data_IF_299980108956
#
_entry.id   IF_299980108956
#
_cell.length_a   1.000
_cell.length_b   1.000
_cell.length_c   1.000
_cell.angle_alpha   90.00
_cell.angle_beta   90.00
_cell.angle_gamma   90.00
#
_symmetry.space_group_name_H-M   'P 1'
#
loop_
_entity.id
_entity.type
_entity.pdbx_description
1 polymer ?
#
# COMPACT_ATOMS: atom_id res chain seq x y z
N UNK A 1 -7.51 -18.00 19.63
CA UNK A 1 -7.14 -19.77 20.33
C UNK A 1 -7.64 -20.53 18.95
N UNK A 2 -9.22 -20.22 18.92
CA UNK A 2 -9.57 -21.17 17.81
C UNK A 2 -9.02 -20.99 16.81
N UNK A 3 -8.56 -20.08 15.94
CA UNK A 3 -7.97 -20.80 14.74
C UNK A 3 -6.45 -21.13 14.70
N UNK A 4 -5.37 -21.11 16.24
CA UNK A 4 -4.68 -21.41 16.64
C UNK A 4 -5.10 -22.91 16.78
N UNK A 5 -5.59 -23.71 17.38
CA UNK A 5 -6.28 -24.63 17.58
C UNK A 5 -6.82 -25.71 16.17
N UNK A 6 -7.32 -25.17 15.49
CA UNK A 6 -7.26 -25.65 14.33
C UNK A 6 -6.52 -25.50 13.57
N UNK A 7 -5.26 -24.79 13.15
CA UNK A 7 -4.05 -24.77 12.77
C UNK A 7 -3.06 -26.13 13.49
N UNK A 8 -3.55 -26.00 14.43
CA UNK A 8 -2.56 -27.61 15.12
C UNK A 8 -3.23 -28.72 15.15
N UNK A 9 -4.89 -28.76 14.70
CA UNK A 9 -5.11 -30.31 14.34
C UNK A 9 -4.28 -30.49 12.63
N UNK A 10 -4.24 -29.35 11.80
CA UNK A 10 -3.57 -29.62 10.29
C UNK A 10 -2.07 -29.61 10.86
N UNK A 11 -1.79 -29.69 11.86
CA UNK A 11 -0.06 -29.50 11.82
C UNK A 11 0.34 -30.15 13.40
N UNK A 12 0.14 -31.53 12.89
CA UNK A 12 0.34 -32.70 14.52
C UNK A 12 1.62 -32.51 14.72
N UNK A 13 2.64 -32.33 14.06
CA UNK A 13 3.83 -32.73 14.64
C UNK A 13 4.65 -31.24 14.43
N UNK A 14 4.32 -30.17 15.04
CA UNK A 14 4.98 -28.94 14.71
C UNK A 14 5.96 -29.01 16.35
N UNK A 15 7.05 -28.45 16.21
CA UNK A 15 7.88 -28.14 16.85
C UNK A 15 7.34 -27.41 18.08
N UNK A 16 7.06 -27.30 19.17
CA UNK A 16 6.34 -26.75 20.27
C UNK A 16 7.43 -25.36 20.44
N UNK A 17 8.58 -25.61 20.39
CA UNK A 17 9.63 -24.50 20.77
C UNK A 17 9.89 -23.53 19.50
N UNK A 18 9.39 -23.83 18.35
CA UNK A 18 9.40 -22.94 17.55
C UNK A 18 8.40 -22.51 17.77
N UNK A 19 7.03 -22.50 17.63
CA UNK A 19 5.70 -22.60 17.90
C UNK A 19 5.38 -21.18 19.20
N UNK A 20 6.31 -21.70 20.65
CA UNK A 20 6.07 -20.62 21.57
C UNK A 20 7.11 -19.34 21.05
N UNK A 21 8.25 -19.79 20.27
CA UNK A 21 9.35 -18.59 19.84
C UNK A 21 8.40 -17.91 18.98
N UNK A 22 7.48 -18.45 17.94
CA UNK A 22 6.95 -17.19 16.76
C UNK A 22 5.56 -16.62 17.16
N UNK A 23 5.04 -17.30 18.60
CA UNK A 23 3.59 -16.41 19.24
C UNK A 23 4.53 -15.23 19.93
N UNK A 24 5.38 -15.51 20.87
CA UNK A 24 6.23 -14.34 21.90
C UNK A 24 6.97 -13.42 21.19
N UNK A 25 7.74 -13.77 19.75
CA UNK A 25 8.54 -12.92 19.31
C UNK A 25 8.26 -12.64 17.81
N UNK A 26 7.44 -13.00 17.21
CA UNK A 26 6.61 -13.08 15.61
C UNK A 26 4.81 -12.22 16.27
N UNK A 27 4.84 -11.85 17.20
CA UNK A 27 3.59 -11.14 17.54
C UNK A 27 3.44 -9.87 18.22
N UNK A 28 2.99 -9.20 17.81
CA UNK A 28 2.69 -7.99 19.09
C UNK A 28 1.62 -8.16 19.96
N UNK A 29 2.08 -7.83 21.22
CA UNK A 29 1.32 -7.94 22.29
C UNK A 29 -0.11 -7.05 22.61
N UNK A 30 -1.33 -7.72 22.39
CA UNK A 30 -2.48 -6.67 22.42
C UNK A 30 -3.05 -6.41 23.78
N UNK A 31 -4.00 -6.00 24.43
CA UNK A 31 -4.37 -5.27 24.86
C UNK A 31 -5.17 -6.58 25.73
N UNK A 32 -5.56 -7.69 25.28
CA UNK A 32 -6.05 -8.43 25.74
C UNK A 32 -5.06 -9.89 25.69
N UNK A 33 -4.37 -10.51 26.68
CA UNK A 33 -3.94 -11.62 26.25
C UNK A 33 -3.79 -12.53 27.47
N UNK A 34 -3.63 -13.96 26.97
CA UNK A 34 -3.92 -15.30 27.35
C UNK A 34 -2.25 -16.13 27.04
N UNK A 35 -2.23 -16.61 28.13
CA UNK A 35 -1.03 -17.65 28.22
C UNK A 35 -0.90 -18.85 28.80
N UNK A 36 -0.57 -19.64 28.70
CA UNK A 36 -0.26 -20.99 29.44
C UNK A 36 1.19 -21.27 29.44
N UNK A 37 1.81 -22.04 30.43
CA UNK A 37 3.40 -22.86 30.60
C UNK A 37 2.55 -24.24 30.12
N UNK A 38 3.01 -24.70 29.10
CA UNK A 38 2.95 -26.36 29.24
C UNK A 38 4.53 -26.92 28.18
N UNK A 39 4.37 -27.92 28.54
CA UNK A 39 5.18 -29.14 28.09
C UNK A 39 5.14 -29.95 27.23
N UNK A 40 4.27 -29.90 26.35
CA UNK A 40 3.62 -30.91 24.99
C UNK A 40 2.73 -30.35 24.29
N UNK A 41 2.74 -30.57 22.83
CA UNK A 41 1.60 -30.14 22.18
C UNK A 41 0.05 -30.22 22.13
N UNK A 42 0.11 -31.88 22.97
CA UNK A 42 -0.80 -32.01 23.70
C UNK A 42 -2.02 -31.51 24.21
N UNK A 43 -0.99 -31.10 25.75
CA UNK A 43 -1.24 -30.28 26.82
C UNK A 43 -1.99 -29.08 26.46
N UNK A 44 -0.71 -28.12 25.00
CA UNK A 44 -1.54 -26.60 24.97
C UNK A 44 -3.19 -27.06 23.71
N UNK A 45 -2.89 -28.59 23.42
CA UNK A 45 -4.69 -28.68 22.27
C UNK A 45 -5.83 -28.52 23.52
N UNK A 46 -5.40 -29.41 24.31
CA UNK A 46 -6.33 -29.29 25.72
C UNK A 46 -6.60 -28.34 26.17
N UNK A 47 -6.07 -27.45 26.37
CA UNK A 47 -5.96 -26.55 27.04
C UNK A 47 -6.82 -25.09 25.76
N UNK A 48 -6.03 -25.22 24.78
CA UNK A 48 -7.37 -24.52 23.59
C UNK A 48 -8.36 -24.99 23.45
N UNK A 49 -8.63 -26.05 23.50
CA UNK A 49 -9.81 -26.93 23.35
C UNK A 49 -10.51 -26.13 24.49
N UNK A 50 -10.43 -26.37 25.34
CA UNK A 50 -10.78 -26.14 26.88
C UNK A 50 -12.02 -24.87 27.03
N UNK A 51 -10.38 -24.13 26.72
CA UNK A 51 -10.58 -22.43 26.80
C UNK A 51 -11.61 -21.73 25.16
N UNK A 52 -11.25 -22.15 24.12
CA UNK A 52 -12.58 -22.13 23.43
C UNK A 52 -13.83 -22.50 23.27
N UNK A 53 -14.12 -23.78 24.27
CA UNK A 53 -15.64 -24.10 24.16
C UNK A 53 -16.20 -23.86 25.46
N UNK A 54 -15.27 -23.64 26.76
CA UNK A 54 -16.67 -23.25 27.94
C UNK A 54 -15.53 -22.06 28.68
N UNK A 55 -14.54 -21.01 27.80
CA UNK A 55 -13.62 -20.25 28.52
C UNK A 55 -12.74 -20.62 29.50
N UNK A 56 -12.29 -21.81 30.02
CA UNK A 56 -11.75 -22.76 31.15
C UNK A 56 -10.65 -21.89 30.68
N UNK A 57 -10.16 -21.48 31.65
CA UNK A 57 -8.03 -21.55 31.59
C UNK A 57 -7.18 -22.41 32.37
N UNK A 58 -7.72 -23.38 32.99
CA UNK A 58 -7.51 -24.44 34.21
C UNK A 58 -5.47 -23.35 34.57
N UNK A 59 -4.63 -23.92 34.29
CA UNK A 59 -3.68 -23.26 34.84
C UNK A 59 -2.92 -22.10 34.25
N UNK A 60 -3.76 -21.58 33.00
CA UNK A 60 -3.23 -20.37 32.60
C UNK A 60 -4.27 -19.15 32.95
N UNK A 61 -3.33 -17.81 32.45
CA UNK A 61 -3.81 -16.69 32.70
C UNK A 61 -4.03 -15.80 31.57
N UNK A 62 -4.84 -14.82 32.21
CA UNK A 62 -5.48 -14.28 30.92
C UNK A 62 -5.78 -12.83 31.72
N UNK A 63 -5.14 -11.67 31.09
CA UNK A 63 -5.44 -10.51 31.41
C UNK A 63 -5.93 -9.20 30.09
N UNK A 64 -6.25 -8.15 31.07
CA UNK A 64 -6.04 -7.12 29.86
C UNK A 64 -5.47 -5.99 30.54
N UNK A 65 -4.72 -5.19 29.41
CA UNK A 65 -3.92 -4.00 29.56
C UNK A 65 -4.34 -3.03 30.46
N UNK A 66 -4.66 -2.57 29.72
CA UNK A 66 -5.75 -1.34 29.92
C UNK A 66 -6.28 -1.23 31.35
N UNK A 67 -6.66 -2.35 32.29
CA UNK A 67 -7.83 -2.36 33.73
C UNK A 67 -6.35 -2.46 34.33
N UNK A 68 -5.16 -2.57 33.95
CA UNK A 68 -3.91 -3.25 34.99
C UNK A 68 -2.76 -1.61 34.75
N UNK A 69 -3.13 -1.28 33.42
CA UNK A 69 -2.22 0.24 33.18
C UNK A 69 -1.55 0.91 34.91
N UNK A 70 -2.53 1.41 35.60
CA UNK A 70 -2.05 2.49 36.92
C UNK A 70 -1.26 1.26 37.82
N UNK A 71 -1.68 0.09 38.26
CA UNK A 71 -1.39 -0.60 38.65
C UNK A 71 -0.01 -1.23 38.99
N UNK A 72 0.27 -1.32 37.40
CA UNK A 72 1.76 -1.59 36.90
C UNK A 72 2.98 -0.60 36.34
N UNK A 73 2.43 0.78 36.56
CA UNK A 73 2.73 1.89 36.04
C UNK A 73 4.22 2.25 37.09
N UNK A 74 3.89 1.92 38.38
CA UNK A 74 4.54 2.13 39.83
C UNK A 74 5.84 1.26 39.73
N UNK A 75 5.40 -0.35 39.58
CA UNK A 75 5.99 -1.21 39.16
C UNK A 75 7.21 -1.23 37.92
N UNK A 76 6.67 -0.82 36.74
CA UNK A 76 7.12 -0.68 35.48
C UNK A 76 8.41 -0.06 35.34
N UNK A 77 8.45 1.45 36.65
CA UNK A 77 9.15 1.84 36.83
C UNK A 77 10.57 1.77 37.85
N UNK A 78 9.95 0.49 38.58
CA UNK A 78 11.14 0.11 39.37
C UNK A 78 12.50 -0.46 38.72
N UNK A 79 13.39 0.11 39.39
CA UNK A 79 15.09 -0.06 38.79
C UNK A 79 14.97 -1.32 39.05
N UNK A 80 15.29 -2.41 40.17
CA UNK A 80 15.00 -4.00 40.59
C UNK A 80 14.50 -4.70 39.50
N UNK A 81 13.47 -3.85 38.79
CA UNK A 81 12.47 -4.85 38.34
C UNK A 81 13.22 -5.98 37.11
N UNK A 82 14.20 -5.24 36.11
CA UNK A 82 14.90 -6.69 35.24
C UNK A 82 15.69 -7.37 36.30
N UNK A 83 16.31 -7.15 37.14
CA UNK A 83 16.71 -8.23 38.05
C UNK A 83 15.88 -9.34 38.79
N UNK A 84 14.70 -8.76 39.75
CA UNK A 84 13.82 -9.67 39.73
C UNK A 84 12.95 -10.77 38.57
N UNK A 85 12.61 -10.03 37.59
CA UNK A 85 12.64 -11.25 36.16
C UNK A 85 13.55 -11.81 36.33
N UNK A 86 14.45 -11.55 35.79
CA UNK A 86 15.58 -12.41 35.81
C UNK A 86 15.68 -13.55 36.84
N UNK A 87 15.21 -13.52 37.84
CA UNK A 87 15.30 -14.13 38.93
C UNK A 87 14.38 -15.27 38.87
N UNK A 88 13.17 -14.78 38.46
CA UNK A 88 12.22 -15.86 38.15
C UNK A 88 12.41 -16.73 37.19
N UNK A 89 13.08 -15.91 35.69
CA UNK A 89 13.23 -17.01 35.01
C UNK A 89 14.11 -18.09 35.23
N UNK A 90 15.10 -17.76 36.21
CA UNK A 90 16.44 -18.98 36.47
C UNK A 90 15.10 -19.77 37.30
N UNK A 91 14.58 -19.16 38.06
CA UNK A 91 13.87 -19.83 39.12
C UNK A 91 12.86 -21.01 38.67
N UNK A 92 12.45 -20.69 36.94
CA UNK A 92 11.28 -20.92 36.75
C UNK A 92 10.20 -20.73 36.96
N UNK A 93 9.83 -19.62 37.48
CA UNK A 93 8.14 -18.86 38.05
C UNK A 93 7.51 -18.86 37.25
N UNK A 94 7.25 -19.53 35.89
CA UNK A 94 6.35 -18.83 35.02
C UNK A 94 4.69 -18.51 35.46
N UNK A 95 4.39 -18.96 36.21
CA UNK A 95 3.23 -18.60 36.57
C UNK A 95 2.97 -17.04 36.96
N UNK A 96 4.33 -16.62 37.83
CA UNK A 96 4.17 -15.43 38.08
C UNK A 96 4.97 -13.99 37.18
N UNK A 97 5.46 -15.01 35.89
CA UNK A 97 5.91 -14.23 34.90
C UNK A 97 4.57 -13.55 34.04
N UNK A 98 3.79 -14.68 33.17
CA UNK A 98 2.97 -15.10 32.75
C UNK A 98 1.92 -13.75 32.91
N UNK A 99 1.68 -14.11 34.41
CA UNK A 99 0.26 -13.34 35.18
C UNK A 99 0.93 -11.84 34.89
N UNK A 100 2.00 -11.06 35.25
CA UNK A 100 2.85 -9.88 35.16
C UNK A 100 2.81 -9.83 33.83
N UNK A 101 2.58 -10.54 32.70
CA UNK A 101 2.91 -9.96 30.84
C UNK A 101 1.25 -10.02 30.92
N UNK A 102 0.45 -10.71 31.03
CA UNK A 102 -0.87 -10.60 30.47
C UNK A 102 -1.39 -9.00 31.43
N UNK A 103 -1.24 -8.50 32.57
CA UNK A 103 -1.78 -7.58 33.06
C UNK A 103 -0.64 -6.81 32.46
N UNK A 104 -0.02 -6.84 31.54
CA UNK A 104 0.55 -5.71 30.49
C UNK A 104 2.07 -5.37 30.96
N UNK A 105 2.95 -5.99 31.72
CA UNK A 105 4.32 -5.87 31.69
C UNK A 105 4.64 -6.03 30.51
N UNK A 106 5.95 -6.01 30.07
CA UNK A 106 7.27 -5.57 28.62
C UNK A 106 8.13 -6.94 28.69
N UNK A 107 8.06 -8.37 28.46
CA UNK A 107 8.91 -9.08 28.40
C UNK A 107 9.95 -9.70 27.16
N UNK A 108 11.41 -9.01 27.71
CA UNK A 108 11.93 -9.54 26.35
C UNK A 108 12.45 -10.76 26.45
N UNK A 109 11.12 -11.24 25.49
CA UNK A 109 10.94 -12.73 25.19
C UNK A 109 12.54 -13.69 24.47
N UNK A 110 12.93 -12.78 23.12
CA UNK A 110 14.27 -13.05 22.69
C UNK A 110 15.11 -13.72 24.11
N UNK A 111 15.01 -12.92 24.90
CA UNK A 111 16.42 -13.77 25.85
C UNK A 111 15.83 -15.10 26.39
N UNK A 112 14.79 -15.62 26.39
CA UNK A 112 14.80 -16.96 26.85
C UNK A 112 14.85 -17.66 26.05
N UNK A 113 15.14 -17.86 24.95
CA UNK A 113 16.05 -18.60 23.63
C UNK A 113 17.37 -18.57 23.61
N UNK A 114 17.68 -19.60 22.99
CA UNK A 114 18.54 -20.08 23.08
C UNK A 114 19.43 -19.66 21.48
N UNK A 115 20.79 -19.48 21.79
CA UNK A 115 21.54 -19.19 19.99
C UNK A 115 21.57 -21.07 19.70
N UNK A 116 20.88 -21.29 18.20
CA UNK A 116 20.53 -20.52 17.42
C UNK A 116 18.91 -20.11 17.45
N UNK A 117 18.41 -19.17 17.68
CA UNK A 117 16.84 -19.30 17.41
C UNK A 117 16.07 -19.87 16.59
N UNK A 118 14.52 -20.73 16.66
CA UNK A 118 14.39 -21.35 15.80
C UNK A 118 13.54 -20.70 14.95
N UNK A 119 13.81 -21.32 13.38
CA UNK A 119 12.58 -20.48 12.80
C UNK A 119 11.00 -19.87 12.96
N UNK A 120 10.67 -19.14 12.95
CA UNK A 120 9.17 -19.01 13.21
C UNK A 120 8.57 -19.50 11.84
N UNK A 121 7.13 -20.42 11.99
CA UNK A 121 6.36 -20.34 12.08
C UNK A 121 5.25 -19.75 10.90
N UNK A 122 4.81 -20.21 9.78
CA UNK A 122 3.12 -19.74 9.62
C UNK A 122 2.35 -20.00 10.36
N UNK A 123 2.06 -19.04 11.21
CA UNK A 123 0.55 -19.00 12.25
C UNK A 123 -0.44 -18.36 11.46
N UNK A 124 -1.51 -19.03 11.77
CA UNK A 124 -2.95 -17.82 11.87
C UNK A 124 -2.45 -16.46 12.17
N UNK A 125 -2.68 -15.29 11.20
CA UNK A 125 -3.11 -13.86 11.66
C UNK A 125 -3.35 -13.75 12.52
N UNK A 126 -3.77 -12.43 12.94
CA UNK A 126 -4.51 -11.51 13.48
C UNK A 126 -5.79 -11.77 13.04
N UNK A 127 -7.14 -11.70 13.32
CA UNK A 127 -8.66 -11.80 12.96
C UNK A 127 -9.25 -10.32 13.34
N UNK A 128 -8.97 -9.58 11.78
CA UNK A 128 -9.73 -8.20 11.79
C UNK A 128 -10.94 -8.46 11.55
N UNK A 129 -11.73 -7.15 12.61
CA UNK A 129 -13.39 -7.32 12.47
C UNK A 129 -13.53 -7.37 11.14
N UNK A 130 -14.94 -8.02 10.03
CA UNK A 130 -14.77 -7.75 8.80
C UNK A 130 -16.18 -6.75 8.85
N UNK A 131 -16.23 -5.56 9.93
CA UNK A 131 -17.47 -5.12 9.35
C UNK A 131 -17.53 -3.67 8.37
N UNK A 132 -18.27 -4.16 8.00
CA UNK A 132 -18.70 -3.22 6.57
C UNK A 132 -18.54 -1.99 6.85
N UNK A 133 -17.03 -0.90 6.75
CA UNK A 133 -17.19 0.43 6.43
C UNK A 133 -17.47 0.80 5.33
N UNK A 134 -18.66 1.33 5.15
CA UNK A 134 -19.33 1.66 3.75
C UNK A 134 -20.13 2.74 3.99
N UNK A 135 -19.28 4.28 4.00
CA UNK A 135 -20.11 4.99 3.91
C UNK A 135 -21.63 5.02 3.19
N UNK A 136 -22.76 5.00 4.20
CA UNK A 136 -24.28 4.77 3.12
C UNK A 136 -24.15 6.03 2.39
N UNK A 137 -23.84 5.83 1.09
CA UNK A 137 -24.34 6.91 0.59
C UNK A 137 -25.39 6.76 0.57
N UNK A 138 -26.96 7.67 0.45
CA UNK A 138 -27.96 7.89 0.92
C UNK A 138 -28.51 8.03 -1.00
N UNK A 139 -28.91 7.62 -1.82
CA UNK A 139 -28.91 7.38 -3.33
C UNK A 139 -29.64 8.41 -3.53
N UNK A 140 -28.72 9.44 -3.91
CA UNK A 140 -28.40 10.96 -4.31
C UNK A 140 -29.79 10.66 -5.10
N UNK A 141 -31.05 11.91 -4.64
CA UNK A 141 -31.96 11.67 -5.87
C UNK A 141 -30.96 12.58 -7.13
N UNK A 142 -31.75 11.61 -8.09
CA UNK A 142 -31.21 11.64 -9.55
C UNK A 142 -31.64 12.91 -9.92
N UNK A 143 -29.97 13.70 -10.06
CA UNK A 143 -29.75 15.09 -10.20
C UNK A 143 -30.13 14.30 -11.93
N UNK A 144 -30.64 14.88 -12.77
CA UNK A 144 -30.36 14.40 -14.26
C UNK A 144 -28.98 14.49 -14.60
N UNK A 145 -28.39 13.32 -15.27
CA UNK A 145 -26.99 12.46 -15.79
C UNK A 145 -26.74 14.51 -16.43
N UNK A 146 -25.91 15.07 -15.97
CA UNK A 146 -24.91 16.16 -16.13
C UNK A 146 -24.44 15.42 -18.09
N UNK A 147 -25.26 16.41 -18.87
CA UNK A 147 -25.01 16.13 -20.56
C UNK A 147 -23.75 15.92 -20.80
N UNK A 148 -23.50 14.38 -21.38
CA UNK A 148 -21.93 13.83 -21.66
C UNK A 148 -21.75 15.34 -22.26
N UNK A 149 -20.50 15.20 -22.31
CA UNK A 149 -19.42 15.99 -23.15
C UNK A 149 -19.86 16.55 -24.49
N UNK A 150 -20.07 17.47 -25.09
CA UNK A 150 -20.76 17.56 -26.63
C UNK A 150 -19.82 17.35 -27.79
N UNK A 151 -19.54 16.26 -28.17
CA UNK A 151 -18.51 15.92 -28.91
C UNK A 151 -18.10 17.14 -29.69
N UNK A 152 -17.17 18.12 -29.80
CA UNK A 152 -16.50 19.61 -30.31
C UNK A 152 -16.13 20.53 -29.76
N UNK A 153 -16.49 20.13 -28.10
CA UNK A 153 -16.22 20.94 -26.97
C UNK A 153 -14.43 21.01 -27.02
N UNK A 154 -13.65 21.95 -26.83
CA UNK A 154 -12.31 22.03 -26.58
C UNK A 154 -12.12 21.48 -25.43
N UNK A 155 -11.33 20.44 -25.26
CA UNK A 155 -10.91 19.90 -24.28
C UNK A 155 -9.90 20.44 -23.46
N UNK A 156 -9.87 20.32 -21.98
CA UNK A 156 -8.98 20.89 -21.02
C UNK A 156 -7.63 20.58 -20.65
N UNK A 157 -7.44 19.50 -21.42
CA UNK A 157 -6.30 18.86 -20.89
C UNK A 157 -6.61 17.03 -21.89
N UNK A 158 -5.48 16.73 -22.40
CA UNK A 158 -5.53 15.43 -22.84
C UNK A 158 -6.55 14.24 -22.40
N UNK A 159 -6.00 14.29 -20.76
CA UNK A 159 -6.45 13.34 -19.73
C UNK A 159 -7.62 13.87 -19.11
N UNK A 160 -7.91 14.50 -19.67
CA UNK A 160 -8.89 15.81 -18.57
C UNK A 160 -9.88 16.76 -19.53
N UNK A 161 -10.98 15.95 -20.08
CA UNK A 161 -11.90 16.26 -21.26
C UNK A 161 -13.03 17.44 -20.89
N UNK A 162 -13.61 17.54 -19.20
CA UNK A 162 -14.40 18.53 -18.88
C UNK A 162 -14.30 18.60 -17.30
N UNK A 163 -15.08 20.04 -17.07
CA UNK A 163 -15.00 20.02 -15.70
C UNK A 163 -16.28 19.69 -15.38
N UNK A 164 -16.56 18.96 -14.60
CA UNK A 164 -18.17 18.34 -14.32
C UNK A 164 -18.09 18.34 -12.72
N UNK A 165 -17.79 19.19 -12.00
CA UNK A 165 -18.31 19.67 -10.63
C UNK A 165 -19.22 20.04 -10.30
N UNK A 166 -19.68 19.69 -9.41
CA UNK A 166 -20.92 20.33 -8.61
C UNK A 166 -20.62 21.01 -7.64
N UNK A 167 -21.85 21.67 -6.61
CA UNK A 167 -21.57 22.50 -5.17
C UNK A 167 -21.14 21.49 -4.03
N UNK A 168 -20.90 20.20 -4.47
CA UNK A 168 -20.35 19.25 -3.46
C UNK A 168 -19.04 18.47 -3.44
N UNK A 169 -18.99 18.59 -4.74
CA UNK A 169 -17.45 17.90 -5.40
C UNK A 169 -16.89 18.77 -6.57
N UNK A 170 -15.45 18.60 -6.53
CA UNK A 170 -14.61 19.65 -7.30
C UNK A 170 -14.41 17.91 -8.08
N UNK A 171 -14.96 17.73 -9.89
CA UNK A 171 -14.38 16.93 -10.31
C UNK A 171 -14.57 16.89 -11.55
N UNK A 172 -13.37 16.20 -12.46
CA UNK A 172 -13.24 16.19 -13.96
C UNK A 172 -13.49 14.96 -14.73
N UNK A 173 -13.86 14.89 -15.60
CA UNK A 173 -14.27 13.65 -16.51
C UNK A 173 -13.71 13.56 -17.93
N UNK A 174 -13.11 12.23 -18.08
CA UNK A 174 -12.42 12.20 -19.29
C UNK A 174 -13.22 11.11 -19.89
N UNK A 175 -13.48 10.95 -21.00
CA UNK A 175 -14.07 10.08 -21.86
C UNK A 175 -12.93 9.12 -22.84
N UNK A 176 -12.72 7.82 -22.41
CA UNK A 176 -11.44 7.24 -23.28
C UNK A 176 -12.15 5.96 -23.71
N UNK A 177 -12.00 5.94 -24.99
CA UNK A 177 -12.92 5.16 -26.80
C UNK A 177 -10.91 3.73 -26.95
N UNK A 178 -9.82 3.78 -25.85
CA UNK A 178 -8.41 3.05 -25.98
C UNK A 178 -8.20 3.13 -27.45
N UNK A 179 -8.70 4.50 -28.11
CA UNK A 179 -7.61 4.84 -29.14
C UNK A 179 -6.69 5.96 -29.17
N UNK A 180 -6.99 6.54 -28.07
CA UNK A 180 -5.84 7.19 -27.31
C UNK A 180 -4.07 7.08 -27.23
N UNK A 181 -3.31 7.35 -27.74
CA UNK A 181 -1.62 7.22 -27.95
C UNK A 181 -1.50 6.19 -26.57
N UNK A 182 -1.63 7.24 -25.39
CA UNK A 182 -1.37 6.61 -24.28
C UNK A 182 -2.11 5.42 -23.79
N UNK A 183 -3.54 4.95 -24.32
CA UNK A 183 -3.67 3.43 -23.96
C UNK A 183 -3.90 2.47 -25.00
N UNK A 184 -3.46 2.90 -26.53
CA UNK A 184 -3.36 1.98 -27.65
C UNK A 184 -2.09 1.81 -27.52
N UNK A 185 -0.93 2.62 -27.01
CA UNK A 185 0.74 2.31 -27.00
C UNK A 185 0.74 1.63 -25.92
N UNK A 186 -0.07 1.19 -25.17
CA UNK A 186 0.36 0.18 -23.79
C UNK A 186 -0.58 -0.56 -23.60
N UNK A 187 0.33 -1.49 -23.71
CA UNK A 187 -0.81 -3.10 -23.20
C UNK A 187 0.05 -3.85 -22.46
N UNK A 188 -0.52 -4.25 -21.13
CA UNK A 188 -0.56 -5.17 -20.21
C UNK A 188 -1.23 -6.79 -20.67
N UNK A 189 -0.52 -7.63 -20.88
CA UNK A 189 -1.18 -8.92 -21.06
C UNK A 189 -2.62 -8.82 -22.17
N UNK A 190 -2.00 -8.12 -22.77
CA UNK A 190 -2.93 -8.13 -24.45
C UNK A 190 -4.19 -7.10 -23.85
N UNK A 191 -4.24 -6.40 -22.87
CA UNK A 191 -5.26 -5.25 -22.83
C UNK A 191 -4.63 -4.11 -22.32
N UNK A 192 -5.76 -3.10 -23.52
CA UNK A 192 -4.97 -0.97 -23.19
C UNK A 192 -5.54 -0.94 -22.11
N UNK A 193 -3.80 -0.24 -21.07
CA UNK A 193 -4.64 -0.33 -19.92
C UNK A 193 -4.04 1.27 -19.56
N UNK A 194 -4.28 2.47 -18.67
CA UNK A 194 -3.73 3.60 -18.94
C UNK A 194 -2.56 3.30 -17.76
N UNK A 195 -1.52 3.73 -18.20
CA UNK A 195 -0.28 3.86 -17.79
C UNK A 195 -0.28 4.50 -15.86
N UNK A 196 0.32 3.42 -15.17
CA UNK A 196 -0.24 4.41 -13.59
C UNK A 196 0.72 5.52 -13.58
N UNK A 197 1.81 6.26 -14.54
CA UNK A 197 2.16 7.60 -14.14
C UNK A 197 1.16 8.68 -14.71
N UNK A 198 0.00 8.01 -15.69
CA UNK A 198 -0.97 8.76 -16.23
C UNK A 198 -1.72 9.40 -15.23
N UNK A 199 -2.16 8.67 -14.43
CA UNK A 199 -2.92 9.20 -13.01
C UNK A 199 -1.99 10.39 -12.27
N UNK A 200 -0.52 10.30 -12.35
CA UNK A 200 0.29 11.70 -11.82
C UNK A 200 -0.75 13.06 -12.65
N UNK A 201 -0.25 12.85 -14.07
CA UNK A 201 -0.53 14.03 -14.73
C UNK A 201 -2.00 14.29 -14.86
N UNK A 202 -2.74 13.27 -14.64
CA UNK A 202 -4.43 13.28 -14.36
C UNK A 202 -4.52 14.70 -13.10
N UNK A 203 -3.71 14.06 -12.29
CA UNK A 203 -3.82 14.89 -10.81
C UNK A 203 -3.47 16.33 -11.09
N UNK A 204 -2.36 16.30 -11.72
CA UNK A 204 -1.32 17.86 -11.76
C UNK A 204 -2.31 18.37 -12.84
N UNK A 205 -2.88 17.62 -13.78
CA UNK A 205 -4.03 18.54 -14.97
C UNK A 205 -4.90 19.38 -13.81
N UNK A 206 -5.84 18.57 -13.47
CA UNK A 206 -7.01 18.70 -12.35
C UNK A 206 -6.74 19.67 -11.43
N UNK A 207 -5.32 19.87 -11.06
CA UNK A 207 -5.26 20.97 -9.55
C UNK A 207 -5.16 22.00 -10.51
N UNK A 208 -4.34 21.97 -11.61
CA UNK A 208 -3.91 23.65 -12.23
C UNK A 208 -5.44 24.00 -12.49
N UNK A 209 -5.99 23.46 -13.17
CA UNK A 209 -7.45 23.58 -13.54
C UNK A 209 -8.38 23.91 -12.06
N UNK A 210 -8.16 23.74 -11.18
CA UNK A 210 -8.95 23.78 -9.79
C UNK A 210 -8.09 25.17 -9.52
N UNK A 211 -7.13 26.21 -9.68
CA UNK A 211 -6.83 27.02 -9.73
C UNK A 211 -5.53 26.89 -9.01
N UNK A 212 -5.19 25.81 -8.52
CA UNK A 212 -3.34 25.87 -7.67
C UNK A 212 -2.34 26.24 -8.95
N UNK A 213 -2.30 27.72 -8.34
CA UNK A 213 -1.50 28.73 -9.12
C UNK A 213 -0.17 28.14 -9.64
N UNK A 214 -0.11 28.62 -11.19
CA UNK A 214 1.42 28.45 -12.10
C UNK A 214 2.51 28.59 -11.30
N UNK A 215 2.81 29.73 -9.39
CA UNK A 215 3.90 30.05 -9.51
C UNK A 215 3.68 28.76 -8.11
N UNK A 216 3.38 27.97 -7.48
CA UNK A 216 3.62 26.73 -7.09
C UNK A 216 4.00 25.55 -7.57
N UNK A 217 4.88 24.94 -7.08
CA UNK A 217 4.97 23.94 -6.60
C UNK A 217 4.45 22.48 -6.50
N UNK A 218 3.90 21.25 -7.17
CA UNK A 218 2.64 20.85 -6.88
C UNK A 218 3.44 19.46 -6.60
N UNK A 219 3.58 18.88 -4.94
CA UNK A 219 4.14 18.03 -4.38
C UNK A 219 2.87 16.58 -4.34
N UNK A 220 3.15 15.97 -5.25
CA UNK A 220 1.93 14.95 -5.13
C UNK A 220 2.86 13.51 -4.37
N UNK A 221 1.87 13.24 -3.40
CA UNK A 221 3.16 11.90 -2.31
C UNK A 221 1.17 11.13 -1.92
N UNK A 222 1.70 9.48 -1.17
CA UNK A 222 0.90 8.65 -0.69
C UNK A 222 0.01 8.71 -1.94
N UNK A 223 0.89 8.12 -3.32
CA UNK A 223 0.51 7.68 -4.51
C UNK A 223 -0.08 6.48 -3.77
N UNK A 224 -1.40 6.07 -4.24
CA UNK A 224 -1.84 4.52 -4.30
C UNK A 224 -2.43 3.89 -5.27
N UNK A 225 -2.31 3.03 -6.39
CA UNK A 225 -2.50 2.36 -7.58
C UNK A 225 -3.44 0.84 -7.30
N UNK A 226 -5.27 1.06 -6.84
CA UNK A 226 -5.57 0.11 -6.50
C UNK A 226 -5.86 -0.92 -7.19
N UNK A 227 -6.44 -0.63 -8.96
CA UNK A 227 -6.41 -1.49 -9.83
C UNK A 227 -6.46 -0.88 -10.69
N UNK A 228 -5.80 -1.48 -11.92
CA UNK A 228 -5.64 -1.29 -13.47
C UNK A 228 -7.07 -0.53 -14.27
N UNK A 229 -6.88 0.47 -15.19
CA UNK A 229 -8.09 0.63 -15.48
C UNK A 229 -7.71 0.65 -17.16
N UNK A 230 -8.24 -0.72 -17.46
CA UNK A 230 -8.07 -0.97 -19.05
C UNK A 230 -9.66 -0.47 -19.68
N UNK A 231 -9.52 -0.09 -20.72
CA UNK A 231 -10.65 0.04 -21.85
C UNK A 231 -10.23 -0.52 -23.03
N UNK A 232 -11.02 -1.25 -23.31
CA UNK A 232 -11.89 -2.20 -24.68
C UNK A 232 -11.89 -1.10 -26.20
N UNK A 233 -11.23 -1.62 -27.27
CA UNK A 233 -11.07 -0.50 -28.29
C UNK A 233 -12.98 -0.39 -29.10
N UNK A 234 -13.05 1.02 -28.80
CA UNK A 234 -14.55 0.56 -29.62
C UNK A 234 -15.75 1.30 -28.36
N UNK A 235 -15.02 0.25 -26.68
CA UNK A 235 -16.34 0.77 -25.72
C UNK A 235 -15.81 2.23 -24.78
N UNK A 236 -16.62 3.13 -24.94
CA UNK A 236 -15.45 4.11 -24.32
C UNK A 236 -16.12 4.35 -23.18
N UNK A 237 -15.55 4.34 -22.24
CA UNK A 237 -15.45 4.09 -20.66
C UNK A 237 -15.12 5.90 -20.12
N UNK A 238 -15.96 6.01 -19.15
CA UNK A 238 -15.97 7.67 -18.57
C UNK A 238 -15.36 7.25 -17.28
N UNK A 239 -14.05 8.22 -16.94
CA UNK A 239 -12.96 7.95 -15.73
C UNK A 239 -13.26 9.44 -15.18
N UNK A 240 -13.41 9.59 -14.03
CA UNK A 240 -13.36 10.96 -13.41
C UNK A 240 -12.49 11.03 -12.11
N UNK A 241 -12.27 12.24 -11.65
CA UNK A 241 -11.07 12.23 -10.88
C UNK A 241 -11.85 13.42 -9.84
N UNK A 242 -11.51 12.97 -8.82
CA UNK A 242 -12.52 14.08 -7.43
C UNK A 242 -11.47 14.41 -6.66
N UNK A 243 -11.48 16.16 -6.44
CA UNK A 243 -10.55 16.47 -5.21
C UNK A 243 -11.60 17.04 -4.12
N UNK A 244 -10.47 16.82 -3.21
CA UNK A 244 -10.58 16.94 -2.21
C UNK A 244 -10.31 18.10 -1.15
N UNK A 245 -10.61 19.28 -0.70
CA UNK A 245 -9.64 19.98 0.40
C UNK A 245 -9.41 19.18 1.57
N UNK A 246 -8.74 19.64 2.01
CA UNK A 246 -8.46 19.00 3.68
C UNK A 246 -7.80 20.53 4.30
N UNK A 247 -8.18 20.21 5.53
CA UNK A 247 -8.21 21.27 6.77
C UNK A 247 -6.68 22.00 7.04
N UNK A 248 -5.47 20.42 6.26
CA UNK A 248 -4.24 21.07 6.35
C UNK A 248 -3.93 21.92 4.87
N UNK A 249 -4.71 22.17 4.48
CA UNK A 249 -4.46 22.67 2.82
C UNK A 249 -3.25 21.93 1.93
N UNK A 250 -3.41 20.35 1.94
CA UNK A 250 -3.79 19.24 1.56
C UNK A 250 -4.90 19.27 0.49
N UNK A 251 -4.48 18.47 -0.71
CA UNK A 251 -6.14 18.48 -1.16
C UNK A 251 -5.40 16.38 -1.85
N UNK A 252 -6.64 16.06 -1.07
CA UNK A 252 -6.31 14.60 -1.10
C UNK A 252 -7.39 14.51 -2.95
N UNK A 253 -7.33 13.16 -3.87
CA UNK A 253 -7.46 13.41 -5.35
C UNK A 253 -7.99 11.85 -5.26
N UNK A 254 -9.04 11.30 -5.85
CA UNK A 254 -9.42 10.24 -6.34
C UNK A 254 -9.83 9.80 -7.46
N UNK A 255 -9.55 8.83 -8.04
CA UNK A 255 -9.65 8.61 -9.57
C UNK A 255 -10.03 6.72 -9.79
N UNK A 256 -11.53 7.53 -10.49
CA UNK A 256 -12.60 6.10 -10.42
C UNK A 256 -13.48 6.08 -11.79
N UNK A 257 -13.60 4.88 -12.22
CA UNK A 257 -14.61 4.72 -13.42
C UNK A 257 -16.08 4.37 -12.61
N UNK A 258 -17.11 4.56 -13.87
CA UNK A 258 -18.27 4.10 -13.54
C UNK A 258 -18.06 2.28 -14.12
N UNK A 259 -19.51 1.63 -13.44
CA UNK A 259 -18.90 0.02 -13.88
C UNK A 259 -20.57 0.05 -14.82
N UNK A 260 -20.83 0.04 -16.30
CA UNK A 260 -21.76 -0.02 -17.02
C UNK A 260 -23.04 -1.12 -16.76
N UNK A 261 -22.74 -2.10 -15.61
CA UNK A 261 -23.78 -3.01 -15.06
C UNK A 261 -23.28 -3.11 -13.52
N UNK A 262 -22.92 -2.00 -13.14
CA UNK A 262 -23.00 -1.67 -11.35
C UNK A 262 -23.04 -0.19 -11.40
N UNK A 263 -24.41 0.27 -10.17
CA UNK A 263 -24.03 1.91 -9.64
C UNK A 263 -22.52 1.98 -8.95
N UNK A 264 -22.18 0.99 -8.98
CA UNK A 264 -20.38 1.02 -8.12
C UNK A 264 -19.53 1.76 -8.16
N UNK A 265 -18.91 2.41 -7.80
CA UNK A 265 -17.88 3.44 -7.71
C UNK A 265 -16.83 2.61 -7.82
N UNK A 266 -16.01 2.49 -9.18
CA UNK A 266 -14.90 1.53 -9.25
C UNK A 266 -13.73 2.57 -8.92
N UNK A 267 -13.02 2.36 -8.07
CA UNK A 267 -11.37 2.99 -7.82
C UNK A 267 -10.08 2.64 -8.44
N UNK A 268 -9.64 3.46 -9.44
CA UNK A 268 -7.78 3.06 -9.75
C UNK A 268 -7.06 3.61 -9.18
N UNK A 269 -7.26 4.50 -8.57
CA UNK A 269 -6.26 5.75 -8.24
C UNK A 269 -6.21 6.78 -6.95
N UNK A 270 -5.48 7.00 -5.89
CA UNK A 270 -5.73 7.76 -5.29
C UNK A 270 -4.43 8.39 -4.40
N UNK A 271 -4.36 9.65 -3.92
CA UNK A 271 -3.31 10.64 -3.95
C UNK A 271 -3.40 11.45 -2.93
N UNK A 272 -2.59 12.27 -2.00
CA UNK A 272 -2.31 13.38 -2.12
C UNK A 272 -1.54 14.60 -2.92
N UNK A 273 -2.14 15.78 -2.78
CA UNK A 273 -1.20 16.93 -3.68
C UNK A 273 -0.98 17.73 -2.61
N UNK A 274 0.16 18.92 -2.68
CA UNK A 274 0.57 20.04 -1.78
C UNK A 274 0.94 20.80 -2.50
N UNK A 275 0.49 21.64 -2.63
CA UNK A 275 1.12 23.17 -3.39
C UNK A 275 1.75 23.69 -2.50
N UNK A 276 3.46 23.89 -3.11
CA UNK A 276 4.04 24.45 -2.17
C UNK A 276 4.85 26.23 -2.85
N UNK A 277 5.53 26.98 -2.13
CA UNK A 277 6.52 28.41 -2.53
C UNK A 277 7.57 27.25 -3.39
N UNK A 278 7.48 27.77 -4.88
CA UNK A 278 9.00 27.03 -5.54
C UNK A 278 10.19 27.62 -4.54
N UNK A 279 10.89 26.59 -4.17
CA UNK A 279 11.62 26.96 -3.29
C UNK A 279 13.25 26.98 -4.68
N UNK A 280 13.92 28.01 -4.77
CA UNK A 280 15.19 28.34 -5.72
C UNK A 280 16.32 27.28 -5.33
N UNK A 281 15.32 26.13 -6.09
CA UNK A 281 16.73 24.73 -6.33
C UNK A 281 18.04 25.08 -6.44
N UNK A 282 18.72 24.59 -5.61
CA UNK A 282 20.07 24.77 -5.79
C UNK A 282 20.19 24.07 -6.77
N UNK A 283 20.83 24.13 -8.26
CA UNK A 283 20.98 23.04 -9.46
C UNK A 283 22.24 22.34 -8.70
N UNK A 284 21.79 21.12 -8.98
CA UNK A 284 22.71 20.06 -8.13
C UNK A 284 23.02 19.83 -9.79
N UNK A 285 24.09 19.92 -10.26
CA UNK A 285 25.20 19.31 -11.71
C UNK A 285 25.10 18.09 -11.09
N UNK A 286 25.01 17.17 -12.01
CA UNK A 286 25.36 15.51 -11.89
C UNK A 286 26.57 15.54 -13.01
N UNK A 287 27.61 15.04 -12.75
CA UNK A 287 29.14 14.30 -13.49
C UNK A 287 28.20 13.24 -14.30
N UNK A 288 27.64 13.59 -15.45
CA UNK A 288 27.55 12.18 -16.16
C UNK A 288 28.20 11.33 -16.81
N UNK A 289 29.77 12.10 -17.20
CA UNK A 289 30.78 11.01 -17.50
C UNK A 289 31.47 10.39 -15.98
N UNK A 290 31.07 10.95 -15.04
CA UNK A 290 31.80 10.18 -13.87
C UNK A 290 30.40 9.01 -13.91
N UNK A 291 28.98 9.37 -13.75
CA UNK A 291 28.42 7.85 -13.93
C UNK A 291 28.28 7.00 -15.19
N UNK A 292 28.62 7.28 -15.95
CA UNK A 292 29.01 6.22 -17.48
C UNK A 292 29.84 5.48 -16.97
N UNK A 293 31.09 5.99 -16.27
CA UNK A 293 32.09 5.68 -15.88
C UNK A 293 32.23 4.32 -15.05
N UNK A 294 30.73 4.49 -14.27
CA UNK A 294 30.61 3.46 -13.14
C UNK A 294 29.74 2.43 -13.81
N UNK A 295 28.89 2.85 -14.67
CA UNK A 295 27.73 1.60 -15.79
C UNK A 295 28.84 0.56 -16.48
N UNK A 296 29.49 -0.08 -15.89
CA UNK A 296 30.40 -0.79 -16.87
C UNK A 296 29.66 -2.35 -16.75
N UNK A 297 28.95 -2.79 -16.00
CA UNK A 297 28.68 -4.04 -15.94
C UNK A 297 27.99 -4.52 -17.09
N UNK A 298 26.72 -4.17 -17.55
CA UNK A 298 25.92 -4.43 -18.67
C UNK A 298 25.67 -3.07 -19.25
N UNK A 299 25.38 -3.37 -21.25
CA UNK A 299 24.49 -2.15 -21.51
C UNK A 299 23.71 -3.33 -22.37
N UNK A 300 22.25 -2.04 -22.48
CA UNK A 300 20.62 -2.91 -23.15
C UNK A 300 20.88 -1.71 -24.25
N UNK A 301 20.53 -2.37 -25.91
CA UNK A 301 19.97 -0.79 -26.90
C UNK A 301 18.15 -1.01 -26.51
N UNK A 302 17.65 -0.40 -27.06
CA UNK A 302 15.86 -0.17 -26.94
C UNK A 302 15.63 -1.53 -27.32
N UNK A 303 16.19 -1.67 -28.47
CA UNK A 303 15.55 -3.34 -28.73
C UNK A 303 15.43 -4.44 -27.71
N UNK A 304 16.78 -4.52 -27.54
CA UNK A 304 16.80 -5.58 -26.35
C UNK A 304 15.76 -5.23 -25.19
N UNK A 305 15.71 -3.59 -23.84
CA UNK A 305 14.45 -3.61 -23.17
C UNK A 305 13.16 -4.45 -23.82
N UNK A 306 12.94 -3.69 -24.86
CA UNK A 306 11.70 -3.90 -25.20
C UNK A 306 11.33 -5.13 -25.66
N UNK A 307 12.02 -6.18 -26.29
CA UNK A 307 11.88 -7.22 -26.41
C UNK A 307 12.03 -8.20 -25.14
N UNK A 308 12.33 -7.77 -23.85
CA UNK A 308 12.40 -8.37 -23.12
C UNK A 308 10.93 -8.02 -22.09
N UNK A 309 10.39 -6.71 -22.12
CA UNK A 309 9.09 -6.39 -21.84
C UNK A 309 7.68 -7.20 -22.55
N UNK A 310 8.24 -6.90 -24.01
CA UNK A 310 7.56 -7.90 -24.65
C UNK A 310 6.77 -9.55 -24.62
N UNK A 311 8.34 -9.96 -24.05
CA UNK A 311 8.40 -11.58 -23.11
C UNK A 311 7.66 -11.32 -22.14
N UNK A 312 7.20 -10.54 -21.46
CA UNK A 312 6.96 -10.43 -19.97
C UNK A 312 4.83 -10.22 -19.78
N UNK A 313 4.62 -9.83 -21.81
CA UNK A 313 3.62 -9.62 -21.70
C UNK A 313 3.27 -7.64 -21.31
N UNK A 314 4.00 -7.27 -21.52
CA UNK A 314 4.12 -5.60 -21.67
C UNK A 314 4.47 -4.87 -23.00
N UNK A 315 3.58 -4.83 -23.95
CA UNK A 315 3.58 -4.42 -25.38
C UNK A 315 3.57 -2.50 -25.44
N UNK A 316 4.30 -2.52 -25.85
CA UNK A 316 5.07 -0.58 -26.05
C UNK A 316 4.90 -0.27 -27.48
N UNK A 317 4.08 0.69 -28.04
CA UNK A 317 3.94 1.39 -29.03
C UNK A 317 4.58 2.52 -29.04
N UNK A 318 4.90 3.41 -30.51
CA UNK A 318 5.76 4.52 -30.03
C UNK A 318 5.62 5.69 -29.13
N UNK A 319 4.41 6.34 -28.59
CA UNK A 319 4.65 7.19 -27.52
C UNK A 319 5.25 6.14 -26.27
N UNK A 320 5.60 5.32 -26.26
CA UNK A 320 5.91 5.07 -25.07
C UNK A 320 7.65 4.31 -24.91
N UNK A 321 8.27 4.24 -26.32
CA UNK A 321 9.31 3.72 -26.18
C UNK A 321 10.05 4.74 -25.87
N UNK A 322 10.18 5.70 -24.92
CA UNK A 322 10.94 6.45 -24.36
C UNK A 322 12.61 5.94 -24.03
N UNK A 323 12.56 4.55 -23.49
CA UNK A 323 14.12 4.04 -23.27
C UNK A 323 15.04 4.58 -24.44
N UNK A 324 16.05 4.76 -25.09
CA UNK A 324 17.16 4.53 -25.68
C UNK A 324 18.27 3.90 -25.78
N UNK A 325 18.48 4.09 -24.51
CA UNK A 325 19.48 3.06 -23.98
C UNK A 325 19.64 2.78 -22.25
N UNK A 326 20.20 1.32 -21.68
CA UNK A 326 20.44 1.82 -20.57
C UNK A 326 21.95 1.18 -20.34
N UNK A 327 22.59 1.43 -19.23
CA UNK A 327 23.50 0.91 -18.69
C UNK A 327 23.45 0.83 -17.31
N UNK A 328 24.39 -0.83 -16.79
CA UNK A 328 24.14 -0.87 -15.69
C UNK A 328 25.37 -1.05 -14.90
N UNK A 329 25.57 -0.74 -13.63
CA UNK A 329 26.60 -0.85 -12.79
C UNK A 329 26.29 -1.68 -11.69
N UNK A 330 26.89 -1.61 -10.79
CA UNK A 330 26.91 -2.80 -9.88
C UNK A 330 24.99 -2.71 -8.56
N UNK A 331 24.81 -1.46 -8.70
CA UNK A 331 24.01 -1.40 -8.07
C UNK A 331 22.72 0.03 -8.43
N UNK A 332 23.57 0.52 -9.69
CA UNK A 332 23.17 1.65 -10.10
C UNK A 332 22.57 1.69 -11.44
N UNK A 333 21.66 2.02 -12.39
CA UNK A 333 21.19 2.16 -13.97
C UNK A 333 20.99 3.62 -14.02
N UNK A 334 21.88 3.54 -15.30
CA UNK A 334 21.53 4.63 -16.10
C UNK A 334 21.13 4.57 -17.32
N UNK A 335 19.77 5.59 -17.72
CA UNK A 335 19.25 5.15 -18.77
C UNK A 335 18.63 6.60 -19.30
N UNK A 336 19.32 6.70 -20.79
CA UNK A 336 18.98 7.84 -21.84
C UNK A 336 17.30 7.63 -22.69
N UNK A 337 16.86 8.51 -21.60
CA UNK A 337 15.23 8.72 -22.15
C UNK A 337 14.91 9.51 -23.31
N UNK A 338 14.08 8.82 -24.78
CA UNK A 338 13.64 10.02 -25.64
C UNK A 338 12.50 9.84 -26.45
N UNK A 339 11.47 9.88 -26.73
CA UNK A 339 10.25 10.43 -27.59
C UNK A 339 10.61 11.03 -28.15
N UNK A 340 10.15 10.72 -29.77
CA UNK A 340 10.09 11.25 -30.74
C UNK A 340 9.29 12.73 -31.15
N UNK A 341 7.98 12.53 -30.06
CA UNK A 341 7.64 13.67 -30.16
C UNK A 341 6.38 13.67 -28.41
N UNK A 342 7.00 14.73 -27.68
CA UNK A 342 5.96 15.11 -26.42
C UNK A 342 4.41 15.36 -27.15
N UNK A 343 3.51 14.65 -26.09
CA UNK A 343 2.22 14.98 -26.16
C UNK A 343 1.99 16.66 -25.52
N UNK A 344 1.62 17.01 -26.70
CA UNK A 344 1.17 18.75 -26.43
C UNK A 344 0.26 18.92 -25.36
N UNK A 345 0.21 19.77 -24.49
CA UNK A 345 -0.09 20.34 -22.88
C UNK A 345 -0.10 19.46 -22.33
N UNK A 346 0.89 18.14 -22.04
CA UNK A 346 1.07 17.44 -20.81
C UNK A 346 2.78 18.12 -20.23
N UNK A 347 2.79 18.14 -18.90
CA UNK A 347 3.74 17.93 -18.35
C UNK A 347 4.52 17.29 -17.67
N UNK A 348 3.48 16.23 -17.68
CA UNK A 348 4.19 14.89 -16.83
C UNK A 348 3.87 13.55 -18.10
N UNK A 349 4.97 14.03 -19.32
CA UNK A 349 4.16 12.97 -20.31
C UNK A 349 4.47 11.12 -19.62
N UNK A 350 3.30 10.52 -19.87
CA UNK A 350 3.23 9.45 -19.30
C UNK A 350 3.85 8.17 -20.20
N UNK A 351 4.43 8.73 -21.45
CA UNK A 351 5.64 7.53 -21.77
C UNK A 351 6.71 7.58 -21.56
N UNK A 352 7.26 9.37 -21.44
CA UNK A 352 8.58 9.43 -20.75
C UNK A 352 8.96 8.74 -19.52
N UNK A 353 7.76 9.42 -18.57
CA UNK A 353 7.71 8.57 -17.10
C UNK A 353 7.42 6.98 -17.13
N UNK A 354 6.96 6.27 -17.67
CA UNK A 354 6.84 5.13 -18.31
C UNK A 354 7.99 4.46 -18.53
N UNK A 355 8.56 5.31 -18.87
CA UNK A 355 9.93 5.01 -19.88
C UNK A 355 11.43 5.04 -18.75
N UNK A 356 11.48 5.73 -17.17
CA UNK A 356 11.88 6.23 -16.31
C UNK A 356 11.79 4.65 -15.40
#
# INVERSE_FOLDING_TARGET
>A
AAQLLAWLERNPEVDLYALAYTLQVGRDAMDERLAWAVDSLDELRERLGAFTKDGQLGSGVRGQVKRNKDALAGLAADEDLPSLLATWLAKGKWDRLLSMWAKGLTLEWRTLHASPTPRRLHLPVYPFSRERYWAETKPAASIPASKAPVPGAEQLHPLLHANTSNLETQRFTSRFDGSEPFLADHEVQGRRVLPGVAYLEMAHAALLHSGAGATTELVLSQIVWSRPLAVEPGTPRAVHIDLQAEDDGRVSFEIHSDDATDTARRVHGRGVAQARPRAGAASQTLDLDALRARMQRASFTAAQCYAAFEHIGLVYGPSHRGLAEVHAGEQEVLARLSLPALPAGMTLAPGLLDSA
#
